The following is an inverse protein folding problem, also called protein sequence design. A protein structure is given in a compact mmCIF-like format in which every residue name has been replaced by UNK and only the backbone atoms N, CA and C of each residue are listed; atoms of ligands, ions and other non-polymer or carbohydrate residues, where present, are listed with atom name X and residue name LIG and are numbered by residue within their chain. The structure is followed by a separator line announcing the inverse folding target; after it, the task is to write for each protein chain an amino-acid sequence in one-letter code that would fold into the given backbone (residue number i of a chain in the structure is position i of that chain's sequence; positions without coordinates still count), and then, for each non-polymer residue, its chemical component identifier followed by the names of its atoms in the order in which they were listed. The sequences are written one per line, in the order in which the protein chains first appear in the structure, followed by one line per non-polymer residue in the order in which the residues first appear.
data_IF_652585604822
#
_entry.id   IF_652585604822
#
_cell.length_a   1.000
_cell.length_b   1.000
_cell.length_c   1.000
_cell.angle_alpha   90.00
_cell.angle_beta   90.00
_cell.angle_gamma   90.00
#
_symmetry.space_group_name_H-M   'P 1'
#
loop_
_entity.id
_entity.type
_entity.pdbx_description
1 polymer ?
#
# COMPACT_ATOMS: atom_id res chain seq x y z
N UNK A 1 -17.02 15.03 -8.20
CA UNK A 1 -16.20 15.23 -6.91
C UNK A 1 -15.87 14.06 -5.77
N UNK A 2 -16.90 13.73 -5.53
CA UNK A 2 -16.51 12.44 -4.22
C UNK A 2 -15.52 11.71 -4.80
N UNK A 3 -15.55 10.98 -5.76
CA UNK A 3 -13.87 10.21 -6.15
C UNK A 3 -13.36 10.48 -5.87
N UNK A 4 -12.71 11.83 -6.12
CA UNK A 4 -11.58 12.06 -5.45
C UNK A 4 -11.13 12.26 -3.95
N UNK A 5 -12.45 12.98 -3.36
CA UNK A 5 -12.34 13.09 -1.76
C UNK A 5 -12.23 11.60 -1.63
N UNK A 6 -13.05 10.92 -1.94
CA UNK A 6 -12.75 9.38 -1.24
C UNK A 6 -11.00 8.65 -1.69
N UNK A 7 -10.92 9.04 -3.22
CA UNK A 7 -9.44 8.47 -2.87
C UNK A 7 -8.23 9.38 -2.19
N UNK A 8 -8.62 10.89 -2.07
CA UNK A 8 -7.78 11.56 -0.64
C UNK A 8 -7.74 10.37 0.78
N UNK A 9 -9.01 9.97 1.03
CA UNK A 9 -9.01 9.70 1.97
C UNK A 9 -8.69 8.13 2.43
N UNK A 10 -8.43 7.39 1.26
CA UNK A 10 -7.54 5.88 1.18
C UNK A 10 -6.08 6.12 0.82
N UNK A 11 -5.56 7.24 -0.41
CA UNK A 11 -4.33 6.77 -0.82
C UNK A 11 -3.31 7.89 0.33
N UNK A 12 -4.18 8.31 1.19
CA UNK A 12 -3.31 9.59 1.99
C UNK A 12 -2.55 9.36 3.05
N UNK A 13 -3.85 8.47 3.97
CA UNK A 13 -3.49 7.69 5.20
C UNK A 13 -2.33 6.58 4.90
N UNK A 14 -1.09 6.97 5.93
CA UNK A 14 0.23 6.24 6.04
C UNK A 14 0.01 4.77 6.57
N UNK A 15 -0.98 4.28 5.64
CA UNK A 15 -0.62 2.51 5.80
C UNK A 15 0.45 1.82 5.40
N UNK A 16 0.80 0.71 5.16
CA UNK A 16 1.84 -0.20 4.81
C UNK A 16 2.65 -0.08 3.42
N UNK A 17 1.32 0.14 2.35
CA UNK A 17 1.99 0.79 0.69
C UNK A 17 2.70 2.22 0.98
N UNK A 18 1.97 3.22 1.50
CA UNK A 18 2.10 4.76 1.43
C UNK A 18 4.25 4.71 2.34
N UNK A 19 3.98 4.05 2.96
CA UNK A 19 5.12 3.57 4.11
C UNK A 19 6.62 3.26 3.16
N UNK A 20 6.32 2.44 2.25
CA UNK A 20 6.91 1.46 1.43
C UNK A 20 7.38 2.19 0.55
N UNK A 21 6.52 3.06 0.22
CA UNK A 21 7.07 3.79 -1.04
C UNK A 21 7.83 5.02 -0.86
N UNK A 22 7.20 5.72 0.45
CA UNK A 22 8.22 6.68 1.24
C UNK A 22 9.60 6.22 1.34
N UNK A 23 9.67 4.91 1.70
CA UNK A 23 10.93 4.79 1.83
C UNK A 23 12.02 4.25 0.82
N UNK A 24 11.65 3.61 -0.44
CA UNK A 24 11.61 3.44 -1.43
C UNK A 24 12.08 4.63 -2.45
N UNK A 25 11.16 5.56 -2.24
CA UNK A 25 11.43 7.04 -3.17
C UNK A 25 12.51 7.85 -2.82
N UNK A 26 12.93 7.80 -1.17
CA UNK A 26 14.66 7.87 -1.00
C UNK A 26 15.28 7.72 -1.34
N UNK A 27 15.74 6.35 -1.75
CA UNK A 27 16.36 5.77 -2.63
C UNK A 27 16.38 5.67 -4.49
N UNK A 28 15.45 5.73 -4.95
CA UNK A 28 14.63 5.63 -6.32
C UNK A 28 13.12 5.46 -6.39
N UNK A 29 13.49 7.00 -7.35
CA UNK A 29 11.82 7.14 -7.37
C UNK A 29 11.12 6.05 -8.39
N UNK A 30 11.64 5.62 -9.37
CA UNK A 30 11.56 4.34 -10.27
C UNK A 30 10.57 3.12 -9.35
N UNK A 31 11.61 2.49 -8.35
CA UNK A 31 11.00 1.59 -7.63
C UNK A 31 9.57 1.80 -6.63
N UNK A 32 10.25 2.99 -6.24
CA UNK A 32 8.41 3.32 -5.54
C UNK A 32 7.66 3.61 -6.53
N UNK A 33 7.34 4.37 -7.85
CA UNK A 33 6.60 4.32 -8.67
C UNK A 33 6.08 2.75 -8.94
N UNK A 34 7.08 1.94 -8.92
CA UNK A 34 6.36 0.28 -9.58
C UNK A 34 5.98 -0.19 -8.64
N UNK A 35 6.37 -0.02 -6.79
CA UNK A 35 5.99 -0.23 -6.36
C UNK A 35 3.73 -0.17 -5.69
N UNK A 36 4.08 1.36 -5.90
CA UNK A 36 2.89 1.89 -5.76
C UNK A 36 1.47 1.42 -7.15
N UNK A 37 2.37 0.86 -8.36
CA UNK A 37 1.69 0.59 -9.15
C UNK A 37 1.43 -1.02 -9.11
N UNK A 38 2.06 -1.54 -8.76
CA UNK A 38 1.91 -3.02 -8.09
C UNK A 38 0.73 -2.71 -7.47
N UNK A 39 0.33 -1.97 -6.28
CA UNK A 39 -0.83 -1.78 -5.57
C UNK A 39 -2.21 -1.45 -6.21
N UNK A 40 -1.54 -0.18 -7.41
CA UNK A 40 -2.83 0.07 -7.95
C UNK A 40 -3.34 -1.05 -8.76
N UNK A 41 -2.69 -1.88 -9.27
CA UNK A 41 -2.95 -3.18 -10.19
C UNK A 41 -3.49 -4.11 -8.78
N UNK A 42 -3.35 -4.36 -7.76
CA UNK A 42 -4.21 -4.95 -6.84
C UNK A 42 -5.50 -4.13 -6.37
N UNK A 43 -5.42 -3.00 -6.72
CA UNK A 43 -6.98 -2.09 -6.63
C UNK A 43 -7.78 -2.16 -7.56
N UNK A 44 -7.47 -2.41 -9.18
CA UNK A 44 -7.91 -2.40 -10.21
C UNK A 44 -8.53 -4.10 -10.61
N UNK A 45 -8.02 -5.27 -9.70
CA UNK A 45 -8.19 -6.43 -9.43
C UNK A 45 -9.29 -6.32 -9.21
N UNK A 46 -9.47 -5.86 -7.92
CA UNK A 46 -10.42 -5.76 -6.83
C UNK A 46 -11.94 -5.01 -7.44
N UNK A 47 -11.69 -3.85 -8.33
CA UNK A 47 -12.46 -3.23 -9.07
C UNK A 47 -13.15 -4.55 -9.80
N UNK A 48 -12.52 -5.14 -10.23
CA UNK A 48 -12.87 -5.89 -11.48
C UNK A 48 -13.78 -6.89 -10.41
N UNK A 49 -13.40 -7.28 -9.43
CA UNK A 49 -14.11 -8.54 -8.62
C UNK A 49 -15.06 -8.62 -8.34
N UNK A 50 -15.50 -7.07 -8.08
CA UNK A 50 -16.49 -6.32 -7.59
C UNK A 50 -17.65 -6.53 -8.98
N UNK A 51 -17.11 -6.06 -10.09
CA UNK A 51 -18.09 -5.87 -11.11
C UNK A 51 -18.15 -6.97 -11.71
N UNK A 52 -17.76 -8.47 -10.76
CA UNK A 52 -18.24 -9.68 -11.32
C UNK A 52 -19.19 -10.95 -10.17
N UNK A 53 -19.23 -9.51 -9.05
CA UNK A 53 -19.70 -9.83 -7.68
C UNK A 53 -19.24 -10.73 -6.91
N UNK A 54 -17.90 -10.94 -7.12
CA UNK A 54 -17.30 -12.43 -6.54
C UNK A 54 -16.15 -11.86 -5.30
N UNK A 55 -16.52 -10.47 -5.43
CA UNK A 55 -15.93 -10.13 -3.89
C UNK A 55 -16.88 -10.30 -2.70
N UNK A 56 -17.98 -10.38 -2.81
CA UNK A 56 -18.64 -11.08 -1.86
C UNK A 56 -18.51 -12.18 -1.10
N UNK A 57 -17.78 -13.09 -2.31
CA UNK A 57 -17.52 -14.66 -1.87
C UNK A 57 -16.25 -14.70 -0.49
N UNK A 58 -15.06 -13.30 -0.97
CA UNK A 58 -14.01 -12.91 -0.82
C UNK A 58 -14.28 -12.50 0.74
N UNK A 59 -15.77 -12.33 1.39
CA UNK A 59 -16.18 -11.72 2.97
C UNK A 59 -16.30 -12.65 3.67
N UNK A 60 -16.37 -14.27 3.21
CA UNK A 60 -16.32 -15.33 3.69
C UNK A 60 -15.36 -15.41 5.11
N UNK A 61 -16.01 -15.56 6.35
CA UNK A 61 -15.36 -15.47 7.52
C UNK A 61 -13.81 -16.19 7.90
N UNK A 62 -14.05 -17.56 7.44
CA UNK A 62 -12.92 -18.76 7.20
C UNK A 62 -11.82 -17.87 5.88
N UNK A 63 -12.10 -17.06 5.12
CA UNK A 63 -11.41 -16.86 4.19
C UNK A 63 -10.96 -15.40 4.88
N UNK A 64 -11.88 -14.74 5.60
CA UNK A 64 -11.07 -13.55 6.11
C UNK A 64 -9.33 -13.97 7.01
N UNK A 65 -9.85 -14.99 7.47
CA UNK A 65 -9.10 -15.82 8.61
C UNK A 65 -7.96 -16.50 8.15
N UNK A 66 -7.81 -16.77 7.02
CA UNK A 66 -6.72 -17.59 6.62
C UNK A 66 -6.02 -16.38 5.43
N UNK A 67 -6.68 -15.31 5.07
CA UNK A 67 -6.07 -14.29 4.73
C UNK A 67 -5.18 -13.44 5.66
N UNK A 68 -6.04 -13.54 7.23
CA UNK A 68 -4.95 -12.52 8.12
C UNK A 68 -4.03 -13.38 8.30
N UNK A 69 -3.74 -14.67 8.74
CA UNK A 69 -2.48 -15.23 8.53
C UNK A 69 -1.61 -14.92 7.73
N UNK A 70 -1.71 -15.27 6.68
CA UNK A 70 -0.84 -14.78 5.27
C UNK A 70 -0.45 -13.08 5.48
N UNK A 71 -1.19 -12.61 5.42
CA UNK A 71 -0.72 -10.87 5.60
C UNK A 71 -0.38 -10.99 6.75
N UNK A 72 -0.50 -10.85 8.02
CA UNK A 72 0.36 -11.49 9.18
C UNK A 72 1.32 -11.56 8.75
N UNK A 73 1.73 -12.81 8.31
CA UNK A 73 3.24 -13.11 8.50
C UNK A 73 4.38 -12.33 7.09
N UNK A 74 3.28 -12.10 5.94
CA UNK A 74 4.10 -11.42 4.79
C UNK A 74 4.24 -9.82 5.75
N UNK A 75 3.53 -8.98 6.40
CA UNK A 75 3.65 -7.42 6.77
C UNK A 75 4.80 -7.87 8.11
N UNK A 76 4.68 -8.45 8.54
CA UNK A 76 5.66 -8.88 10.06
C UNK A 76 7.43 -9.24 8.82
N UNK A 77 7.56 -10.17 7.99
CA UNK A 77 8.08 -10.35 7.37
C UNK A 77 8.75 -8.80 6.44
N UNK A 78 8.02 -7.88 6.32
CA UNK A 78 8.56 -6.77 5.65
C UNK A 78 8.93 -5.88 6.48
N UNK A 79 8.04 -5.65 7.60
CA UNK A 79 8.71 -4.78 8.43
C UNK A 79 10.16 -5.50 9.36
N UNK A 80 10.57 -7.00 9.72
CA UNK A 80 11.30 -7.13 9.88
C UNK A 80 12.84 -6.94 8.93
N UNK A 81 12.51 -6.90 7.53
CA UNK A 81 13.37 -6.62 6.31
C UNK A 81 13.94 -5.24 6.64
N UNK A 82 12.31 -4.07 6.70
CA UNK A 82 12.83 -2.81 6.55
C UNK A 82 13.81 -2.14 8.18
N UNK A 83 13.61 -3.12 9.59
CA UNK A 83 14.00 -2.95 10.25
C UNK A 83 15.99 -3.16 9.84
N UNK A 84 16.21 -4.39 9.92
CA UNK A 84 17.63 -4.92 8.89
C UNK A 84 17.81 -3.78 8.13
N UNK A 85 17.80 -2.92 7.57
CA UNK A 85 17.99 -1.79 6.98
C UNK A 85 19.11 -0.97 7.53
N UNK A 86 20.42 -1.26 7.55
CA UNK A 86 21.40 -0.55 8.03
C UNK A 86 21.26 1.36 7.95
N UNK A 87 21.75 2.29 8.57
CA UNK A 87 21.67 3.42 8.95
C UNK A 87 23.08 3.99 7.58
N UNK A 88 22.61 3.72 6.24
CA UNK A 88 23.86 3.90 4.80
C UNK A 88 23.77 5.04 4.16
N UNK A 89 24.49 5.97 4.02
CA UNK A 89 24.01 7.29 2.97
C UNK A 89 23.23 6.72 2.00
N UNK A 90 22.69 7.99 1.21
CA UNK A 90 21.87 7.53 -0.23
C UNK A 90 22.23 6.73 -1.00
N UNK A 91 23.92 7.47 -1.15
CA UNK A 91 24.27 7.00 -2.13
C UNK A 91 24.69 5.67 -1.88
N UNK A 92 24.91 5.26 -0.98
CA UNK A 92 25.14 3.47 -0.52
C UNK A 92 24.10 2.72 -0.91
N UNK A 93 22.83 3.28 -0.60
CA UNK A 93 21.65 2.48 -0.68
C UNK A 93 21.33 2.39 -1.93
N UNK A 94 21.47 3.36 -2.33
CA UNK A 94 21.26 3.69 -4.29
C UNK A 94 22.00 2.51 -4.89
N UNK A 95 23.26 2.44 -4.49
CA UNK A 95 24.46 1.21 -5.10
C UNK A 95 23.74 -0.14 -4.92
N UNK A 96 23.08 -0.27 -3.59
CA UNK A 96 23.37 -1.26 -3.11
C UNK A 96 21.55 -2.43 -3.41
N UNK A 97 20.68 -1.34 -3.83
CA UNK A 97 19.13 -1.55 -4.24
C UNK A 97 19.27 -2.35 -5.24
N UNK A 98 18.90 -4.41 -5.18
CA UNK A 98 18.38 -4.61 -6.22
C UNK A 98 18.08 -3.87 -7.37
N UNK A 99 18.10 -3.86 -8.94
CA UNK A 99 17.81 -3.52 -10.23
C UNK A 99 16.48 -3.80 -10.63
N UNK A 100 15.93 -4.72 -9.90
CA UNK A 100 14.87 -5.23 -10.68
C UNK A 100 13.28 -4.44 -9.77
N UNK A 101 12.76 -3.21 -10.88
CA UNK A 101 11.97 -2.74 -10.75
C UNK A 101 10.48 -4.20 -10.78
N UNK A 102 10.35 -5.08 -11.38
CA UNK A 102 9.63 -6.55 -10.91
C UNK A 102 9.13 -6.82 -9.81
N UNK A 103 10.38 -6.92 -8.90
CA UNK A 103 10.23 -7.28 -7.68
C UNK A 103 9.88 -6.36 -6.87
N UNK A 104 9.84 -4.94 -7.43
CA UNK A 104 9.28 -3.69 -6.65
C UNK A 104 8.17 -4.03 -7.23
N UNK A 105 7.49 -4.10 -8.11
CA UNK A 105 5.81 -4.23 -8.28
C UNK A 105 5.29 -5.31 -7.79
N UNK A 106 5.97 -6.46 -7.64
CA UNK A 106 5.36 -7.53 -7.26
C UNK A 106 5.04 -7.60 -5.27
N UNK A 107 5.96 -6.80 -4.84
CA UNK A 107 6.05 -6.21 -3.42
C UNK A 107 5.05 -5.46 -3.36
N UNK A 108 4.82 -4.28 -4.30
CA UNK A 108 3.18 -3.70 -3.74
C UNK A 108 2.29 -4.18 -4.22
N UNK A 109 1.89 -5.46 -5.05
CA UNK A 109 0.84 -6.22 -5.76
C UNK A 109 0.22 -6.84 -4.39
N UNK A 110 1.35 -7.83 -4.10
CA UNK A 110 0.90 -9.14 -3.23
C UNK A 110 1.05 -7.81 -1.83
N UNK A 111 1.48 -6.96 -0.90
CA UNK A 111 1.31 -6.14 -0.06
C UNK A 111 -0.14 -5.85 0.43
N UNK A 112 -0.88 -5.35 -1.29
CA UNK A 112 -2.06 -4.72 -1.36
C UNK A 112 -2.95 -6.08 -1.52
N UNK A 113 -2.78 -7.34 -2.57
CA UNK A 113 -3.98 -8.47 -2.27
C UNK A 113 -3.86 -8.83 -0.95
N UNK A 114 -2.85 -8.82 -0.30
CA UNK A 114 -2.80 -9.25 1.27
C UNK A 114 -3.72 -8.89 2.47
N UNK A 115 -4.06 -7.52 2.14
CA UNK A 115 -4.38 -6.55 3.00
C UNK A 115 -5.95 -6.48 2.89
N UNK A 116 -6.53 -7.35 4.33
CA UNK A 116 -7.80 -7.19 4.20
C UNK A 116 -8.28 -6.08 4.67
N UNK A 117 -7.69 -5.10 4.93
CA UNK A 117 -8.33 -3.52 5.36
C UNK A 117 -8.56 -2.80 3.79
N UNK A 118 -7.55 -3.37 2.44
CA UNK A 118 -8.11 -3.39 1.20
C UNK A 118 -9.35 -3.68 0.60
N UNK A 119 -9.84 -4.80 1.18
CA UNK A 119 -10.87 -5.50 0.77
C UNK A 119 -11.81 -4.77 1.65
N UNK A 120 -12.09 -4.62 2.91
CA UNK A 120 -12.94 -3.60 3.75
C UNK A 120 -13.67 -2.65 3.00
N UNK A 121 -12.16 -2.18 2.49
CA UNK A 121 -12.51 -0.50 1.81
C UNK A 121 -13.56 -1.10 0.19
N UNK A 122 -12.61 -1.89 -0.56
CA UNK A 122 -13.78 -2.25 -1.35
C UNK A 122 -15.03 -2.68 -1.47
N UNK A 123 -15.37 -3.35 -0.77
CA UNK A 123 -16.45 -3.66 0.02
C UNK A 123 -17.73 -2.40 -0.02
N UNK A 124 -16.86 -2.00 0.88
CA UNK A 124 -17.87 -0.75 1.56
C UNK A 124 -17.59 0.43 0.50
N UNK A 125 -17.02 0.44 -0.95
CA UNK A 125 -16.58 0.86 -1.93
C UNK A 125 -18.03 0.55 -2.76
N UNK A 126 -17.80 -0.29 -2.81
CA UNK A 126 -19.18 -1.61 -3.49
C UNK A 126 -20.78 -0.86 -3.07
N UNK A 127 -21.02 -0.45 -1.80
CA UNK A 127 -21.97 -0.16 -1.57
C UNK A 127 -22.35 1.31 -1.74
N UNK A 128 -21.13 2.09 -1.61
CA UNK A 128 -21.36 3.48 -2.30
C UNK A 128 -20.87 3.79 -3.63
N UNK A 129 -21.08 2.74 -4.22
CA UNK A 129 -20.80 2.91 -6.00
C UNK A 129 -22.63 2.85 -6.28
N UNK A 130 -23.22 1.34 -5.48
CA UNK A 130 -24.40 1.24 -6.12
C UNK A 130 -25.43 2.64 -5.77
N UNK A 131 -25.36 3.24 -4.35
CA UNK A 131 -26.08 4.23 -4.20
C UNK A 131 -25.80 5.39 -4.92
N UNK A 132 -24.38 5.50 -5.77
CA UNK A 132 -24.21 7.13 -5.86
C UNK A 132 -24.57 7.14 -7.67
N UNK A 133 -25.56 8.44 -7.88
CA UNK A 133 -25.91 8.18 -9.19
C UNK A 133 -25.48 8.29 -10.16
N UNK A 134 -23.42 8.79 -10.10
CA UNK A 134 -22.59 8.40 -11.06
C UNK A 134 -21.47 7.62 -10.91
N UNK A 135 -21.77 6.00 -10.64
CA UNK A 135 -20.60 5.47 -10.36
C UNK A 135 -19.24 4.96 -11.00
N UNK A 136 -19.30 5.31 -12.00
CA UNK A 136 -18.67 5.33 -13.22
C UNK A 136 -17.61 7.09 -13.40
N UNK A 137 -18.23 7.69 -12.77
CA UNK A 137 -17.46 9.15 -12.48
C UNK A 137 -16.42 8.94 -11.13
N UNK A 138 -17.24 8.39 -10.15
CA UNK A 138 -16.77 7.98 -9.11
C UNK A 138 -15.30 7.31 -8.77
N UNK A 139 -15.74 6.04 -9.17
CA UNK A 139 -14.72 5.08 -9.88
C UNK A 139 -13.14 5.58 -10.74
N UNK A 140 -13.44 6.55 -11.42
CA UNK A 140 -12.71 7.03 -12.38
C UNK A 140 -12.16 8.72 -10.88
N UNK A 141 -12.54 9.07 -10.74
CA UNK A 141 -12.20 10.42 -9.69
C UNK A 141 -11.29 9.29 -8.59
N UNK A 142 -11.69 7.90 -7.62
CA UNK A 142 -10.92 7.61 -7.21
C UNK A 142 -9.56 6.70 -7.54
N UNK A 143 -9.79 6.21 -8.77
CA UNK A 143 -8.55 5.73 -9.68
C UNK A 143 -7.71 6.32 -10.19
N UNK A 144 -7.70 7.95 -10.64
CA UNK A 144 -6.90 8.69 -11.02
C UNK A 144 -6.43 9.04 -10.16
N UNK A 145 -6.86 9.79 -8.81
CA UNK A 145 -6.10 10.13 -7.72
C UNK A 145 -5.82 9.29 -7.24
N UNK A 146 -5.56 7.79 -6.95
CA UNK A 146 -5.21 7.37 -6.17
C UNK A 146 -3.73 6.64 -7.38
N UNK A 147 -3.65 6.85 -9.03
CA UNK A 147 -2.17 6.98 -9.50
C UNK A 147 -1.79 8.70 -9.76
N UNK A 148 -2.41 9.31 -9.61
CA UNK A 148 -1.38 10.79 -9.25
C UNK A 148 -0.84 10.66 -8.22
N UNK A 149 -1.43 10.20 -7.14
CA UNK A 149 -0.67 9.93 -5.30
C UNK A 149 1.16 9.23 -5.92
N UNK A 150 0.19 7.89 -6.14
CA UNK A 150 1.27 6.78 -6.67
C UNK A 150 2.96 7.78 -7.65
N UNK A 151 2.50 8.61 -8.22
CA UNK A 151 3.13 9.76 -9.11
C UNK A 151 3.73 10.68 -8.12
N UNK A 152 3.04 11.20 -7.29
CA UNK A 152 3.43 12.85 -6.91
C UNK A 152 4.14 12.08 -5.35
N UNK A 153 4.04 11.01 -4.76
CA UNK A 153 4.39 10.99 -3.35
C UNK A 153 5.76 10.23 -3.33
N UNK A 154 5.87 9.76 -4.68
CA UNK A 154 7.63 9.48 -4.88
C UNK A 154 8.33 10.65 -5.13
N UNK A 155 8.00 11.02 -6.32
CA UNK A 155 8.54 12.65 -7.18
C UNK A 155 8.48 13.54 -5.34
N UNK A 156 7.66 14.12 -4.78
CA UNK A 156 8.00 15.10 -3.68
C UNK A 156 9.14 14.66 -2.84
N UNK A 157 9.48 13.31 -1.90
CA UNK A 157 10.13 12.54 -1.33
C UNK A 157 11.57 12.44 -2.45
N UNK A 158 11.90 12.18 -3.35
CA UNK A 158 12.98 12.37 -4.37
C UNK A 158 13.23 13.72 -4.25
N UNK A 159 12.47 14.89 -4.32
CA UNK A 159 13.38 16.06 -4.98
C UNK A 159 13.54 16.98 -3.47
N UNK A 160 12.95 15.95 -2.33
CA UNK A 160 13.68 16.92 -0.89
C UNK A 160 14.56 15.63 -0.18
N UNK A 161 14.95 14.82 -1.12
CA UNK A 161 15.93 13.88 -0.84
C UNK A 161 16.79 14.28 0.01
N UNK A 162 17.40 15.39 0.15
CA UNK A 162 18.81 16.13 0.13
C UNK A 162 18.66 16.59 1.65
N UNK A 163 17.40 16.26 2.21
CA UNK A 163 17.13 16.80 3.62
C UNK A 163 17.30 15.62 4.60
N UNK A 164 17.47 14.38 3.93
CA UNK A 164 17.22 13.29 4.38
C UNK A 164 18.64 12.53 4.90
N UNK A 165 19.42 13.04 5.73
CA UNK A 165 20.31 12.40 6.41
C UNK A 165 20.40 11.02 6.67
N UNK A 166 21.32 10.25 6.51
CA UNK A 166 21.79 8.94 7.29
C UNK A 166 20.44 8.17 8.56
N UNK A 167 20.89 9.35 9.30
CA UNK A 167 20.59 9.28 10.83
C UNK A 167 18.29 9.45 10.57
N UNK A 168 18.05 10.32 9.45
CA UNK A 168 16.77 10.47 9.60
C UNK A 168 15.99 9.42 8.57
N UNK A 169 16.87 8.55 7.57
CA UNK A 169 16.39 7.47 6.88
C UNK A 169 16.80 6.13 7.54
N UNK A 170 17.06 5.64 8.63
CA UNK A 170 16.75 5.07 9.40
C UNK A 170 15.66 5.46 10.78
N UNK A 171 15.32 6.16 10.91
CA UNK A 171 14.32 6.43 12.14
C UNK A 171 12.85 6.48 11.29
N UNK A 172 12.81 7.02 9.61
CA UNK A 172 11.66 6.47 9.04
C UNK A 172 11.71 5.01 8.95
N UNK A 173 12.37 4.06 8.10
CA UNK A 173 12.52 2.84 7.98
C UNK A 173 12.19 2.16 9.59
N UNK A 174 12.59 2.72 10.75
CA UNK A 174 12.02 2.28 11.91
C UNK A 174 10.67 2.52 12.63
N UNK A 175 9.97 3.87 12.00
CA UNK A 175 8.92 4.38 12.03
C UNK A 175 7.91 3.41 11.19
N UNK A 176 8.34 3.58 9.98
CA UNK A 176 7.62 2.16 8.96
C UNK A 176 7.28 1.05 9.41
N UNK A 177 8.56 0.55 9.57
CA UNK A 177 8.60 -0.82 10.29
C UNK A 177 7.77 -1.11 12.11
N UNK A 178 7.44 0.06 12.22
CA UNK A 178 6.89 -0.21 13.63
C UNK A 178 5.40 -0.14 13.26
N UNK A 179 4.98 0.68 12.75
CA UNK A 179 3.11 0.96 12.08
C UNK A 179 2.95 -0.46 11.19
N UNK A 180 4.34 -1.10 10.19
CA UNK A 180 3.33 -2.39 9.44
C UNK A 180 3.18 -3.20 10.20
N UNK A 181 3.87 -3.34 11.53
CA UNK A 181 3.85 -4.12 12.19
C UNK A 181 2.48 -4.60 13.35
N UNK A 182 2.27 -2.89 13.53
CA UNK A 182 1.31 -2.41 14.54
C UNK A 182 0.14 -2.64 13.59
N UNK A 183 -0.59 -2.56 12.16
CA UNK A 183 -1.16 -3.44 11.14
C UNK A 183 -0.99 -4.58 11.18
N UNK A 184 0.06 -5.54 11.06
CA UNK A 184 -0.14 -7.08 11.22
C UNK A 184 -0.35 -7.44 12.39
N UNK A 185 -0.56 -6.77 13.62
CA UNK A 185 -1.09 -7.68 15.08
C UNK A 185 -2.10 -7.21 14.98
N UNK A 186 -2.86 -5.40 14.07
CA UNK A 186 -4.53 -5.21 14.83
C UNK A 186 -4.88 -5.96 13.70
N UNK A 187 -4.70 -6.60 12.38
CA UNK A 187 -5.54 -7.51 11.57
C UNK A 187 -5.14 -8.59 12.03
N UNK A 188 -4.65 -9.58 12.83
CA UNK A 188 -4.97 -10.90 13.42
C UNK A 188 -5.72 -10.83 14.32
N UNK A 189 -5.72 -9.29 15.23
CA UNK A 189 -7.16 -9.43 16.55
C UNK A 189 -8.21 -9.11 16.43
N UNK A 190 -8.48 -7.88 15.31
CA UNK A 190 -9.58 -7.55 14.62
C UNK A 190 -10.08 -8.87 13.90
N UNK A 191 -9.74 -9.88 13.72
CA UNK A 191 -10.02 -11.04 12.41
C UNK A 191 -10.26 -12.13 13.24
N UNK A 192 -9.87 -12.49 14.82
CA UNK A 192 -9.94 -13.76 15.82
C UNK A 192 -10.84 -13.42 16.96
N UNK A 193 -10.07 -11.75 17.80
CA UNK A 193 -11.15 -11.11 18.45
C UNK A 193 -12.04 -10.24 18.75
N UNK A 194 -12.06 -9.31 17.38
CA UNK A 194 -12.65 -8.39 17.39
C UNK A 194 -13.63 -8.59 16.63
#
# INVERSE_FOLDING_TARGET
MDGVLLGIGVAVPFGPVNLLILSYALSSFKKAFFLGLGALVADVFYLLMLSFGILHFLNQTWFLKILAIFGFCFFTYIAFLTLRKKPENLEIQKAKMDKSYTKSFLKGLFLNLLNPYVIGFWLSFASLSVSNQHPIALTLGLVSFIFIWILALPFFVGKFSHLFKAKVIYYINVFSALIIEYFALNLLYKTFWG
#
